data_IF_636206737030
#
_entry.id   IF_636206737030
#
_cell.length_a   1.000
_cell.length_b   1.000
_cell.length_c   1.000
_cell.angle_alpha   90.00
_cell.angle_beta   90.00
_cell.angle_gamma   90.00
#
_symmetry.space_group_name_H-M   'P 1'
#
loop_
_entity.id
_entity.type
_entity.pdbx_description
1 polymer ?
#
# COMPACT_ATOMS: atom_id res chain seq x y z
N UNK A 1 -23.12 57.94 9.58
CA UNK A 1 -23.32 57.14 8.22
C UNK A 1 -21.73 57.00 7.29
N UNK A 2 -21.54 55.37 7.36
CA UNK A 2 -20.74 54.68 6.46
C UNK A 2 -20.30 53.11 7.14
N UNK A 3 -21.02 52.08 6.53
CA UNK A 3 -20.78 51.21 7.15
C UNK A 3 -19.57 50.35 6.18
N UNK A 4 -18.77 49.57 6.54
CA UNK A 4 -17.67 48.98 6.12
C UNK A 4 -17.75 47.48 6.14
N UNK A 5 -18.46 46.49 5.51
CA UNK A 5 -18.65 44.96 5.45
C UNK A 5 -17.20 44.75 5.41
N UNK A 6 -16.66 44.10 6.22
CA UNK A 6 -15.16 43.16 5.90
C UNK A 6 -16.12 41.93 4.85
N UNK A 7 -15.48 41.44 4.08
CA UNK A 7 -15.44 40.09 3.43
C UNK A 7 -14.78 38.79 3.94
N UNK A 8 -15.21 38.12 4.54
CA UNK A 8 -14.63 36.69 5.20
C UNK A 8 -13.85 36.17 3.43
N UNK A 9 -12.67 35.94 3.16
CA UNK A 9 -12.17 35.12 2.23
C UNK A 9 -11.90 33.68 2.39
N UNK A 10 -12.53 32.84 2.39
CA UNK A 10 -12.84 31.49 1.83
C UNK A 10 -11.33 30.94 1.19
N UNK A 11 -10.46 30.13 1.44
CA UNK A 11 -9.55 30.01 0.99
C UNK A 11 -9.98 28.40 0.48
N UNK A 12 -10.57 28.26 -1.18
CA UNK A 12 -10.22 26.94 -1.19
C UNK A 12 -9.62 26.72 -1.71
N UNK A 13 -8.25 25.09 -0.62
CA UNK A 13 -7.65 24.77 -1.41
C UNK A 13 -8.25 23.31 -2.67
N UNK A 14 -7.88 24.12 -3.93
CA UNK A 14 -7.97 22.86 -5.24
C UNK A 14 -7.04 21.75 -5.10
N UNK A 15 -7.19 20.72 -4.90
CA UNK A 15 -7.15 19.49 -4.68
C UNK A 15 -6.66 19.19 -6.09
N UNK A 16 -5.31 19.30 -6.69
CA UNK A 16 -4.55 19.00 -8.16
C UNK A 16 -5.53 17.64 -7.95
N UNK A 17 -6.45 17.22 -8.64
CA UNK A 17 -5.89 15.53 -9.13
C UNK A 17 -5.10 15.94 -10.50
N UNK A 18 -3.98 15.41 -10.28
CA UNK A 18 -3.41 15.21 -11.94
C UNK A 18 -4.09 14.34 -12.75
N UNK A 19 -4.96 14.88 -13.58
CA UNK A 19 -5.67 13.76 -14.90
C UNK A 19 -4.45 12.77 -15.49
N UNK A 20 -4.45 11.77 -15.32
CA UNK A 20 -3.60 10.76 -16.16
C UNK A 20 -3.64 11.08 -17.30
N UNK A 21 -2.06 11.12 -17.67
CA UNK A 21 -2.18 11.15 -19.41
C UNK A 21 -2.95 10.45 -20.33
N UNK A 22 -3.47 11.52 -21.43
CA UNK A 22 -4.19 10.67 -22.24
C UNK A 22 -4.03 9.39 -22.60
N UNK A 23 -4.18 8.29 -22.56
CA UNK A 23 -4.06 7.33 -23.03
C UNK A 23 -3.52 5.80 -22.15
N UNK A 24 -3.34 6.59 -21.10
CA UNK A 24 -2.96 5.41 -19.63
C UNK A 24 -4.49 4.58 -19.42
N UNK A 25 -4.47 3.54 -19.04
CA UNK A 25 -5.55 2.80 -18.63
C UNK A 25 -4.65 2.08 -17.56
N UNK A 26 -5.74 1.95 -16.12
CA UNK A 26 -5.20 1.48 -15.11
C UNK A 26 -6.44 0.31 -14.80
N UNK A 27 -5.76 -0.82 -14.94
CA UNK A 27 -6.29 -2.17 -15.21
C UNK A 27 -5.82 -2.71 -14.21
N UNK A 28 -6.54 -4.54 -13.97
CA UNK A 28 -5.99 -5.46 -13.37
C UNK A 28 -5.85 -6.46 -14.33
N UNK A 29 -4.41 -7.31 -14.13
CA UNK A 29 -3.90 -8.30 -14.82
C UNK A 29 -3.85 -9.75 -13.70
N UNK A 30 -4.47 -10.97 -14.79
CA UNK A 30 -3.73 -12.28 -13.93
C UNK A 30 -3.60 -13.35 -15.08
N UNK A 31 -2.11 -13.60 -14.50
CA UNK A 31 -1.78 -14.66 -15.99
C UNK A 31 -1.65 -16.01 -14.74
N UNK A 32 -2.81 -17.01 -15.53
CA UNK A 32 -2.52 -18.17 -15.39
C UNK A 32 -1.68 -19.08 -16.10
N UNK A 33 -1.16 -20.35 -15.14
CA UNK A 33 -0.45 -21.58 -15.78
C UNK A 33 -1.30 -22.20 -15.80
N UNK A 34 -0.84 -23.77 -16.07
CA UNK A 34 -1.32 -25.48 -16.09
C UNK A 34 -1.74 -25.44 -14.77
N UNK A 35 -1.56 -25.15 -14.03
CA UNK A 35 -1.53 -25.83 -12.26
C UNK A 35 -1.29 -24.67 -11.41
N UNK A 36 -0.59 -23.52 -11.80
CA UNK A 36 -0.85 -22.82 -10.76
C UNK A 36 -0.72 -21.32 -11.43
N UNK A 37 -1.25 -20.32 -10.33
CA UNK A 37 -1.44 -18.57 -10.80
C UNK A 37 0.05 -18.31 -11.10
N UNK A 38 0.48 -18.00 -12.22
CA UNK A 38 2.07 -17.19 -12.70
C UNK A 38 1.68 -15.88 -12.15
N UNK A 39 0.82 -14.98 -12.72
CA UNK A 39 0.68 -13.68 -12.03
C UNK A 39 -0.65 -13.23 -11.25
N UNK A 40 -0.70 -13.11 -9.89
CA UNK A 40 -1.34 -12.78 -9.16
C UNK A 40 -2.38 -11.63 -9.36
N UNK A 41 -3.55 -11.66 -9.60
CA UNK A 41 -4.26 -10.04 -9.85
C UNK A 41 -3.50 -8.71 -9.31
N UNK A 42 -3.06 -8.06 -10.64
CA UNK A 42 -2.14 -7.32 -10.47
C UNK A 42 -2.46 -6.13 -11.14
N UNK A 43 -2.60 -4.97 -10.23
CA UNK A 43 -3.14 -3.35 -10.64
C UNK A 43 -1.86 -2.78 -10.75
N UNK A 44 -2.23 -2.56 -12.62
CA UNK A 44 -1.00 -2.04 -13.06
C UNK A 44 -1.60 -0.38 -14.08
N UNK A 45 -0.52 0.46 -14.36
CA UNK A 45 -1.29 1.59 -15.40
C UNK A 45 -0.47 1.94 -16.47
N UNK A 46 -1.12 1.51 -17.34
CA UNK A 46 -0.41 1.56 -18.57
C UNK A 46 0.35 2.66 -19.12
N UNK A 47 1.49 3.63 -19.50
CA UNK A 47 1.61 4.67 -19.97
C UNK A 47 2.18 4.37 -21.45
N UNK A 48 2.18 5.85 -22.23
CA UNK A 48 2.72 6.01 -23.05
C UNK A 48 4.49 5.09 -23.51
N UNK A 49 4.72 4.42 -24.84
CA UNK A 49 5.85 3.94 -24.67
C UNK A 49 5.69 2.51 -26.04
N UNK A 50 7.11 1.76 -26.24
CA UNK A 50 6.81 1.02 -27.52
C UNK A 50 7.42 -0.04 -26.49
N UNK A 51 7.09 -1.82 -26.80
CA UNK A 51 7.96 -3.15 -26.50
C UNK A 51 8.04 -3.50 -27.32
N UNK A 52 9.51 -3.65 -27.11
CA UNK A 52 9.99 -4.83 -28.15
C UNK A 52 10.91 -5.25 -27.59
N UNK A 53 10.32 -6.94 -27.89
CA UNK A 53 10.93 -8.21 -27.11
C UNK A 53 12.15 -8.76 -28.05
N UNK A 54 12.34 -8.88 -29.30
CA UNK A 54 13.09 -9.50 -30.04
C UNK A 54 13.97 -8.53 -30.92
N UNK A 55 14.54 -7.12 -30.23
CA UNK A 55 15.57 -6.64 -30.05
C UNK A 55 15.24 -5.46 -32.35
N UNK A 56 13.85 -5.76 -32.66
CA UNK A 56 13.58 -5.40 -33.76
C UNK A 56 12.58 -4.17 -33.80
N UNK A 57 13.08 -2.89 -34.00
CA UNK A 57 12.16 -1.61 -33.46
C UNK A 57 10.84 -1.42 -34.39
N UNK A 58 11.52 -1.97 -35.67
CA UNK A 58 9.92 -2.43 -36.57
C UNK A 58 8.98 -3.24 -36.06
N UNK A 59 8.92 -4.14 -34.75
CA UNK A 59 8.08 -4.73 -34.35
C UNK A 59 7.68 -4.20 -32.99
N UNK A 60 7.56 -2.97 -32.78
CA UNK A 60 7.17 -2.51 -31.65
C UNK A 60 5.75 -2.21 -31.11
N UNK A 61 5.26 -2.85 -30.28
CA UNK A 61 3.77 -2.78 -29.83
C UNK A 61 3.84 -1.19 -28.92
N UNK A 62 2.17 -0.68 -28.97
CA UNK A 62 2.09 0.04 -28.08
C UNK A 62 2.01 -0.06 -26.71
N UNK A 63 2.85 0.40 -25.81
CA UNK A 63 2.90 -0.01 -24.35
C UNK A 63 1.38 0.50 -23.65
N UNK A 64 0.55 1.34 -24.09
CA UNK A 64 -0.61 1.52 -23.82
C UNK A 64 -1.95 0.31 -24.34
N UNK A 65 -1.39 -0.19 -25.02
CA UNK A 65 -2.17 -1.64 -25.44
C UNK A 65 -1.68 -2.93 -24.33
N UNK A 66 -2.58 -4.15 -24.53
CA UNK A 66 -3.16 -5.14 -23.29
C UNK A 66 -1.58 -5.28 -23.32
N UNK A 67 -0.81 -5.58 -24.38
CA UNK A 67 0.81 -5.87 -23.80
C UNK A 67 1.54 -5.11 -22.78
N UNK A 68 1.46 -4.08 -23.47
CA UNK A 68 2.27 -2.43 -21.93
C UNK A 68 1.47 -3.09 -20.82
N UNK A 69 0.12 -3.60 -20.61
CA UNK A 69 -0.48 -3.81 -19.21
C UNK A 69 0.29 -5.62 -18.68
N UNK A 70 0.55 -6.18 -19.84
CA UNK A 70 1.16 -7.58 -19.90
C UNK A 70 2.64 -7.82 -19.35
N UNK A 71 3.05 -6.69 -19.96
CA UNK A 71 4.94 -6.13 -19.41
C UNK A 71 4.80 -5.85 -17.87
N UNK A 72 3.98 -4.93 -17.34
CA UNK A 72 4.02 -4.22 -16.43
C UNK A 72 3.86 -5.59 -15.29
N UNK A 73 2.87 -5.98 -15.54
CA UNK A 73 2.35 -7.27 -14.38
C UNK A 73 3.53 -8.24 -14.30
N UNK A 74 4.08 -8.87 -15.54
CA UNK A 74 5.28 -9.33 -15.50
C UNK A 74 6.65 -8.94 -15.08
N UNK A 75 7.01 -7.97 -14.92
CA UNK A 75 8.37 -6.99 -15.01
C UNK A 75 8.92 -7.13 -16.08
N UNK A 76 8.09 -7.78 -17.32
CA UNK A 76 9.02 -7.97 -18.28
C UNK A 76 9.31 -9.54 -18.60
N UNK A 77 8.76 -10.45 -17.78
CA UNK A 77 9.06 -11.69 -17.60
C UNK A 77 8.01 -12.34 -18.13
N UNK A 78 8.35 -12.10 -19.88
CA UNK A 78 7.53 -13.09 -20.72
C UNK A 78 8.07 -13.22 -22.69
N UNK A 79 7.83 -14.05 -23.39
CA UNK A 79 8.45 -13.78 -24.47
C UNK A 79 7.55 -14.17 -25.51
N UNK A 80 7.89 -14.25 -26.78
CA UNK A 80 7.40 -15.04 -28.13
C UNK A 80 7.77 -14.71 -29.35
N UNK A 81 7.68 -15.19 -30.36
CA UNK A 81 8.09 -14.32 -31.26
C UNK A 81 7.16 -13.58 -32.32
N UNK A 82 7.48 -12.51 -32.60
CA UNK A 82 6.60 -11.74 -33.85
C UNK A 82 6.00 -12.16 -34.64
N UNK A 83 4.57 -12.24 -35.18
CA UNK A 83 3.76 -12.52 -36.59
C UNK A 83 3.50 -11.32 -36.89
N UNK A 84 4.07 -11.59 -38.33
CA UNK A 84 3.18 -10.36 -39.38
C UNK A 84 2.04 -9.91 -39.89
N UNK A 85 1.67 -8.49 -38.98
CA UNK A 85 0.05 -8.44 -39.31
C UNK A 85 -0.86 -9.08 -37.73
N UNK A 86 -0.37 -9.97 -36.77
CA UNK A 86 -0.60 -10.61 -35.52
C UNK A 86 0.27 -10.09 -34.23
N UNK A 87 0.92 -9.28 -34.47
CA UNK A 87 2.05 -8.75 -33.54
C UNK A 87 2.73 -10.16 -32.76
N UNK A 88 3.15 -9.75 -31.40
CA UNK A 88 3.76 -10.67 -30.66
C UNK A 88 2.56 -11.94 -30.85
N UNK A 89 3.17 -12.87 -30.73
CA UNK A 89 2.59 -13.91 -29.71
C UNK A 89 3.41 -14.34 -28.10
N UNK A 90 2.58 -14.08 -27.24
CA UNK A 90 2.75 -14.64 -26.18
C UNK A 90 2.95 -16.08 -25.91
N UNK A 91 4.23 -16.31 -25.75
CA UNK A 91 4.49 -18.08 -25.60
C UNK A 91 4.68 -18.73 -24.58
N UNK A 92 5.51 -17.55 -23.42
CA UNK A 92 6.23 -18.12 -22.93
C UNK A 92 5.93 -16.68 -21.40
N UNK A 93 5.23 -17.17 -20.25
CA UNK A 93 5.03 -16.27 -18.85
C UNK A 93 5.84 -16.99 -17.89
N UNK A 94 6.43 -16.19 -17.11
CA UNK A 94 7.40 -16.95 -15.66
C UNK A 94 8.11 -17.79 -16.24
N UNK A 95 8.68 -18.09 -17.22
CA UNK A 95 9.44 -19.76 -17.59
C UNK A 95 8.41 -20.87 -18.13
N UNK A 96 6.68 -20.79 -17.82
CA UNK A 96 5.97 -21.57 -18.53
C UNK A 96 5.37 -21.11 -19.87
N UNK A 97 5.51 -22.14 -20.89
CA UNK A 97 6.00 -22.10 -22.15
C UNK A 97 4.55 -22.55 -22.86
N UNK A 98 3.58 -22.16 -23.21
CA UNK A 98 2.74 -22.86 -24.18
C UNK A 98 2.52 -22.30 -25.68
N UNK A 99 2.85 -22.75 -27.22
CA UNK A 99 3.23 -22.57 -28.18
C UNK A 99 2.73 -23.68 -29.39
N UNK A 100 2.68 -22.58 -30.30
CA UNK A 100 2.04 -23.01 -31.36
C UNK A 100 2.67 -24.68 -32.12
N UNK A 101 3.94 -24.87 -31.78
CA UNK A 101 4.76 -26.52 -31.38
C UNK A 101 4.18 -27.43 -31.20
N UNK A 102 3.11 -27.08 -30.15
CA UNK A 102 2.55 -28.32 -28.88
C UNK A 102 1.13 -27.76 -29.43
N UNK A 103 1.01 -26.99 -29.85
CA UNK A 103 -0.70 -26.71 -30.58
C UNK A 103 -1.49 -25.91 -29.42
N UNK A 104 -0.52 -25.72 -28.64
CA UNK A 104 -1.19 -24.70 -27.50
C UNK A 104 -0.80 -22.99 -27.52
N UNK A 105 -1.06 -22.07 -27.05
CA UNK A 105 -0.95 -20.42 -26.51
C UNK A 105 -1.48 -20.47 -25.42
N UNK A 106 -1.21 -18.90 -25.07
CA UNK A 106 -1.79 -17.83 -24.69
C UNK A 106 -2.83 -17.34 -24.91
N UNK A 107 -3.91 -17.89 -24.51
CA UNK A 107 -5.14 -17.06 -24.90
C UNK A 107 -5.20 -15.49 -23.87
N UNK A 108 -5.93 -15.01 -24.35
CA UNK A 108 -6.43 -13.56 -23.18
C UNK A 108 -7.74 -13.11 -23.30
N UNK A 109 -8.22 -12.53 -22.21
CA UNK A 109 -9.48 -12.28 -22.55
C UNK A 109 -9.47 -10.76 -22.00
N UNK A 110 -10.55 -10.07 -21.96
CA UNK A 110 -11.26 -8.64 -21.15
C UNK A 110 -12.34 -9.07 -20.76
N UNK A 111 -12.56 -8.41 -19.25
CA UNK A 111 -13.45 -8.72 -18.27
C UNK A 111 -14.88 -9.49 -19.25
N UNK A 112 -14.32 -10.98 -18.72
CA UNK A 112 -14.63 -12.09 -19.48
C UNK A 112 -15.30 -12.69 -20.92
N UNK A 113 -14.44 -11.47 -21.84
CA UNK A 113 -14.51 -12.13 -23.13
C UNK A 113 -13.25 -12.27 -23.97
N UNK A 114 -13.47 -13.26 -24.81
CA UNK A 114 -12.23 -13.69 -25.46
C UNK A 114 -11.83 -12.54 -26.41
N UNK A 115 -10.61 -12.33 -26.34
CA UNK A 115 -10.23 -11.03 -26.94
C UNK A 115 -9.97 -11.49 -28.89
N UNK A 116 -10.42 -10.19 -29.01
CA UNK A 116 -10.75 -10.18 -30.97
C UNK A 116 -9.39 -9.40 -31.43
N UNK A 117 -8.71 -9.37 -30.88
CA UNK A 117 -7.44 -8.71 -31.59
C UNK A 117 -6.07 -9.14 -30.91
N UNK A 118 -4.90 -9.33 -31.06
CA UNK A 118 -4.01 -9.44 -30.88
C UNK A 118 -3.32 -8.52 -29.72
N UNK A 119 -2.37 -9.02 -28.37
CA UNK A 119 -2.02 -8.13 -27.32
C UNK A 119 -1.41 -6.82 -27.58
N UNK A 120 -0.92 -6.49 -29.08
CA UNK A 120 -0.05 -5.31 -29.23
C UNK A 120 -1.22 -4.39 -29.68
N UNK A 121 -2.37 -4.61 -30.28
CA UNK A 121 -3.42 -3.68 -30.89
C UNK A 121 -4.71 -4.02 -29.99
N UNK A 122 -4.44 -4.49 -29.14
CA UNK A 122 -6.14 -4.40 -28.06
C UNK A 122 -5.61 -3.39 -27.28
N UNK A 123 -6.76 -2.18 -27.22
CA UNK A 123 -6.86 -1.33 -26.54
C UNK A 123 -7.68 -1.62 -24.56
N UNK A 124 -7.07 -0.62 -24.10
CA UNK A 124 -7.61 -0.56 -22.52
C UNK A 124 -8.63 0.07 -21.88
N UNK A 125 -9.34 -0.22 -21.63
CA UNK A 125 -9.98 0.87 -20.65
C UNK A 125 -9.64 0.81 -19.23
N UNK A 126 -9.73 2.02 -17.96
CA UNK A 126 -10.04 2.34 -17.07
C UNK A 126 -10.54 1.20 -16.11
N UNK A 127 -10.77 0.14 -15.45
CA UNK A 127 -11.01 -0.37 -14.65
C UNK A 127 -11.52 -2.03 -15.44
N UNK A 128 -10.78 -2.59 -16.86
CA UNK A 128 -10.47 -3.64 -17.36
C UNK A 128 -9.65 -4.90 -16.35
N UNK A 129 -10.26 -5.61 -16.81
CA UNK A 129 -9.69 -7.12 -16.18
C UNK A 129 -9.53 -7.92 -17.08
N UNK A 130 -7.72 -8.51 -17.50
CA UNK A 130 -7.22 -9.02 -18.01
C UNK A 130 -7.07 -10.18 -17.72
N UNK A 131 -7.38 -11.62 -18.59
CA UNK A 131 -6.95 -13.01 -18.14
C UNK A 131 -6.16 -13.13 -18.98
N UNK A 132 -4.66 -13.98 -18.78
CA UNK A 132 -3.87 -14.90 -19.83
C UNK A 132 -4.05 -15.97 -19.43
N UNK A 133 -3.93 -17.08 -20.28
CA UNK A 133 -4.03 -18.90 -19.82
C UNK A 133 -3.35 -19.29 -21.27
N UNK A 134 -3.22 -20.73 -20.77
CA UNK A 134 -3.55 -21.96 -21.76
C UNK A 134 -4.34 -21.96 -22.20
N UNK A 135 -4.37 -22.25 -23.63
CA UNK A 135 -5.52 -22.57 -24.41
C UNK A 135 -5.09 -23.48 -25.44
N UNK A 136 -5.81 -24.49 -26.03
CA UNK A 136 -5.44 -25.09 -27.52
C UNK A 136 -5.70 -25.44 -28.65
N UNK A 137 -5.23 -25.49 -29.57
CA UNK A 137 -6.19 -25.63 -30.69
C UNK A 137 -6.20 -27.08 -31.35
N UNK A 138 -6.48 -27.83 -32.85
CA UNK A 138 -6.47 -28.93 -33.13
C UNK A 138 -7.39 -29.48 -32.54
N UNK A 139 -6.86 -30.92 -33.45
CA UNK A 139 -7.69 -32.17 -33.10
C UNK A 139 -7.30 -32.76 -31.65
N UNK A 140 -8.01 -32.87 -30.51
CA UNK A 140 -8.06 -33.72 -29.36
C UNK A 140 -8.28 -32.27 -28.12
N UNK A 141 -8.19 -31.12 -28.66
CA UNK A 141 -8.19 -29.88 -27.96
C UNK A 141 -9.48 -29.78 -27.55
N UNK A 142 -9.48 -30.09 -26.21
CA UNK A 142 -10.95 -28.79 -25.49
C UNK A 142 -10.22 -27.91 -24.45
N UNK A 143 -10.60 -26.40 -25.32
CA UNK A 143 -9.99 -25.68 -24.71
C UNK A 143 -10.77 -25.28 -23.51
N UNK A 144 -10.35 -24.95 -22.57
CA UNK A 144 -10.81 -24.45 -21.07
C UNK A 144 -11.58 -23.51 -20.95
N UNK A 145 -12.73 -23.29 -20.78
CA UNK A 145 -13.02 -22.30 -19.94
C UNK A 145 -13.37 -21.78 -19.00
N UNK A 146 -12.85 -20.10 -18.67
CA UNK A 146 -12.59 -19.95 -17.59
C UNK A 146 -13.84 -19.43 -16.67
N UNK A 147 -12.98 -20.24 -15.59
CA UNK A 147 -14.26 -19.48 -14.32
C UNK A 147 -14.40 -18.00 -14.14
N UNK A 148 -15.58 -17.74 -13.56
CA UNK A 148 -15.08 -16.36 -12.85
C UNK A 148 -16.44 -16.54 -11.49
N UNK A 149 -16.31 -15.77 -10.47
CA UNK A 149 -16.74 -15.85 -8.74
C UNK A 149 -17.07 -14.76 -8.55
N UNK A 150 -18.03 -14.80 -7.24
CA UNK A 150 -18.59 -13.90 -6.80
C UNK A 150 -18.96 -14.00 -5.78
N UNK A 151 -18.07 -13.39 -4.56
CA UNK A 151 -17.93 -13.87 -3.06
C UNK A 151 -18.51 -12.21 -2.22
N UNK A 152 -19.12 -12.05 -0.88
CA UNK A 152 -20.05 -11.42 -0.83
C UNK A 152 -18.61 -10.55 0.11
N UNK A 153 -18.17 -9.56 0.11
CA UNK A 153 -17.03 -8.59 0.90
C UNK A 153 -16.87 -8.68 2.16
N UNK A 154 -18.21 -9.27 3.06
CA UNK A 154 -18.05 -9.80 4.32
C UNK A 154 -18.76 -10.98 4.52
N UNK A 155 -18.36 -11.64 5.37
CA UNK A 155 -19.02 -12.70 6.41
C UNK A 155 -18.45 -12.65 7.86
N UNK A 156 -19.82 -13.87 8.86
CA UNK A 156 -19.37 -13.50 10.03
C UNK A 156 -18.60 -14.97 10.06
N UNK A 157 -17.66 -14.37 11.10
CA UNK A 157 -16.94 -16.42 11.55
C UNK A 157 -18.09 -17.48 11.74
N UNK A 158 -17.72 -18.65 11.25
CA UNK A 158 -18.52 -19.44 11.04
C UNK A 158 -19.54 -19.90 10.59
N UNK A 159 -20.25 -19.15 10.00
CA UNK A 159 -21.64 -18.79 9.63
C UNK A 159 -21.60 -18.89 8.21
N UNK A 160 -22.49 -19.52 7.27
CA UNK A 160 -22.53 -19.81 6.07
C UNK A 160 -22.57 -18.92 5.17
N UNK A 161 -21.76 -18.47 4.10
CA UNK A 161 -22.16 -17.48 2.97
C UNK A 161 -21.59 -17.90 1.38
N UNK A 162 -23.04 -17.64 0.36
CA UNK A 162 -22.47 -17.99 -0.38
C UNK A 162 -21.72 -17.37 -1.50
N UNK A 163 -21.05 -18.56 -1.87
CA UNK A 163 -20.07 -18.09 -3.22
C UNK A 163 -20.59 -18.66 -4.88
N UNK A 164 -20.70 -17.66 -5.64
CA UNK A 164 -21.37 -18.26 -6.46
C UNK A 164 -20.26 -18.42 -7.72
N UNK A 165 -20.29 -19.42 -8.52
CA UNK A 165 -19.52 -19.74 -9.35
C UNK A 165 -19.88 -19.96 -10.85
N UNK A 166 -19.11 -19.36 -11.63
CA UNK A 166 -19.98 -19.45 -13.42
C UNK A 166 -18.74 -19.89 -14.03
N UNK A 167 -18.97 -20.40 -14.99
CA UNK A 167 -18.25 -20.85 -16.74
C UNK A 167 -18.28 -19.68 -17.82
N UNK A 168 -17.61 -19.07 -18.23
CA UNK A 168 -17.78 -18.11 -18.86
C UNK A 168 -17.63 -18.41 -20.36
N UNK A 169 -18.30 -18.44 -21.55
CA UNK A 169 -18.24 -18.44 -23.02
C UNK A 169 -17.35 -17.84 -23.52
N UNK A 170 -16.74 -16.95 -23.01
CA UNK A 170 -16.02 -16.29 -24.33
C UNK A 170 -16.48 -14.46 -24.87
N UNK A 171 -18.16 -14.65 -25.27
CA UNK A 171 -18.89 -13.86 -25.84
C UNK A 171 -19.65 -12.93 -25.30
N UNK A 172 -19.50 -13.14 -23.12
CA UNK A 172 -20.18 -12.26 -22.39
C UNK A 172 -21.57 -13.05 -21.97
N UNK A 173 -21.49 -14.34 -21.97
CA UNK A 173 -22.40 -15.17 -21.54
C UNK A 173 -21.66 -15.90 -20.44
N UNK A 174 -22.45 -16.57 -19.45
CA UNK A 174 -21.93 -17.07 -18.66
C UNK A 174 -23.35 -18.53 -18.07
N UNK A 175 -22.77 -19.47 -17.42
CA UNK A 175 -23.26 -20.51 -16.79
C UNK A 175 -22.81 -21.15 -15.90
N UNK A 176 -23.94 -21.79 -15.00
CA UNK A 176 -23.50 -22.03 -13.45
C UNK A 176 -22.59 -23.03 -13.59
N UNK A 177 -21.85 -22.62 -12.85
CA UNK A 177 -20.47 -23.96 -13.16
C UNK A 177 -20.77 -25.19 -11.78
N UNK A 178 -21.18 -26.09 -12.13
CA UNK A 178 -21.76 -27.49 -11.01
C UNK A 178 -20.64 -28.05 -10.80
N UNK A 179 -20.24 -28.44 -9.48
CA UNK A 179 -18.78 -29.49 -9.52
C UNK A 179 -18.05 -28.44 -9.62
N UNK A 180 -17.72 -27.00 -9.19
CA UNK A 180 -16.55 -26.32 -8.49
C UNK A 180 -16.07 -26.50 -7.08
N UNK A 181 -14.60 -26.51 -7.00
CA UNK A 181 -14.31 -26.19 -5.77
C UNK A 181 -14.04 -24.95 -5.27
N UNK A 182 -14.86 -24.23 -3.85
CA UNK A 182 -14.37 -23.08 -3.70
C UNK A 182 -13.68 -23.46 -2.93
N UNK A 183 -12.65 -22.40 -2.32
CA UNK A 183 -11.93 -22.57 -1.32
C UNK A 183 -11.94 -20.77 -0.69
N UNK A 184 -11.67 -20.97 0.80
CA UNK A 184 -10.75 -19.50 1.06
C UNK A 184 -10.65 -19.90 3.16
N UNK A 185 -9.40 -18.90 3.40
CA UNK A 185 -9.32 -19.19 4.81
C UNK A 185 -8.85 -20.59 5.14
N UNK A 186 -8.49 -21.81 4.68
CA UNK A 186 -8.59 -22.76 4.52
C UNK A 186 -9.88 -23.88 4.60
N UNK A 187 -11.35 -23.15 4.84
CA UNK A 187 -12.02 -23.89 3.90
C UNK A 187 -12.77 -24.53 2.55
N UNK A 188 -13.47 -25.19 2.37
CA UNK A 188 -14.00 -25.67 1.31
C UNK A 188 -15.26 -26.26 1.01
N UNK A 189 -15.75 -25.94 -0.12
CA UNK A 189 -16.98 -26.60 -0.60
C UNK A 189 -17.21 -26.59 -1.92
N UNK A 190 -17.85 -27.10 -2.53
CA UNK A 190 -18.27 -27.46 -3.64
C UNK A 190 -19.69 -27.05 -3.74
N UNK A 191 -19.95 -26.32 -5.54
CA UNK A 191 -21.04 -25.91 -6.05
C UNK A 191 -21.73 -26.84 -6.45
N UNK A 192 -23.45 -26.44 -6.10
CA UNK A 192 -24.94 -27.41 -6.58
C UNK A 192 -24.46 -26.75 -8.11
N UNK A 193 -25.95 -27.63 -8.64
CA UNK A 193 -26.44 -27.09 -9.76
C UNK A 193 -27.04 -25.82 -10.05
N UNK A 194 -26.88 -25.20 -9.15
CA UNK A 194 -27.14 -23.30 -9.54
C UNK A 194 -25.82 -22.70 -9.44
N UNK A 195 -24.55 -22.97 -9.11
CA UNK A 195 -23.03 -22.99 -9.35
C UNK A 195 -22.77 -22.22 -8.03
N UNK A 196 -23.85 -22.93 -7.16
CA UNK A 196 -23.33 -21.89 -5.60
C UNK A 196 -22.50 -22.62 -4.76
N UNK A 197 -21.84 -22.93 -4.11
CA UNK A 197 -21.22 -22.72 -2.92
C UNK A 197 -21.33 -21.96 -1.28
N UNK A 198 -22.11 -22.93 -0.51
CA UNK A 198 -22.01 -22.31 1.18
C UNK A 198 -20.90 -22.83 1.78
N UNK A 199 -19.65 -21.48 1.56
CA UNK A 199 -18.62 -21.50 2.66
C UNK A 199 -18.49 -20.95 3.64
N UNK A 200 -18.36 -21.88 4.68
CA UNK A 200 -18.00 -21.69 6.37
C UNK A 200 -16.49 -21.06 6.68
N UNK A 201 -15.91 -20.17 7.00
CA UNK A 201 -14.62 -19.87 7.78
C UNK A 201 -14.68 -19.31 9.18
N UNK A 202 -13.88 -20.51 9.25
CA UNK A 202 -13.75 -20.79 11.39
C UNK A 202 -12.90 -19.39 12.12
N UNK A 203 -12.02 -18.48 11.44
CA UNK A 203 -11.28 -17.29 11.56
C UNK A 203 -11.32 -16.31 11.05
N UNK A 204 -11.61 -15.45 11.86
CA UNK A 204 -11.33 -13.80 11.41
C UNK A 204 -10.28 -13.16 10.45
N UNK A 205 -10.39 -12.38 9.55
CA UNK A 205 -9.31 -11.73 8.39
C UNK A 205 -10.08 -11.95 7.07
N UNK A 206 -9.07 -11.54 6.32
CA UNK A 206 -9.54 -10.98 5.03
C UNK A 206 -8.91 -12.58 4.46
N UNK A 207 -10.07 -12.91 3.50
CA UNK A 207 -9.33 -13.89 2.74
C UNK A 207 -9.59 -14.31 1.28
N UNK A 208 -8.53 -14.51 0.68
CA UNK A 208 -9.17 -14.27 -0.48
C UNK A 208 -10.07 -15.92 -1.37
N UNK A 209 -10.67 -15.34 -1.59
CA UNK A 209 -11.94 -16.62 -2.65
C UNK A 209 -11.27 -17.01 -3.72
N UNK A 210 -11.14 -18.67 -4.19
CA UNK A 210 -10.51 -19.16 -5.04
C UNK A 210 -11.67 -20.44 -5.38
N UNK A 211 -11.88 -20.12 -6.79
CA UNK A 211 -12.45 -21.52 -7.33
C UNK A 211 -11.66 -22.26 -8.58
N UNK A 212 -11.60 -23.76 -8.05
CA UNK A 212 -11.12 -24.38 -9.35
C UNK A 212 -11.84 -25.64 -9.66
N UNK A 213 -11.69 -26.20 -11.25
CA UNK A 213 -13.01 -27.01 -11.89
C UNK A 213 -11.81 -27.81 -12.69
N UNK A 214 -11.53 -28.91 -12.69
CA UNK A 214 -11.23 -30.17 -14.23
C UNK A 214 -11.28 -29.48 -15.04
N UNK A 215 -10.48 -29.07 -15.91
CA UNK A 215 -10.74 -28.52 -17.28
C UNK A 215 -11.44 -27.38 -17.56
N UNK A 216 -11.17 -26.43 -16.75
CA UNK A 216 -11.11 -24.85 -16.87
C UNK A 216 -10.47 -24.29 -15.75
N UNK A 217 -9.87 -23.07 -16.46
CA UNK A 217 -9.27 -22.10 -15.98
C UNK A 217 -9.85 -21.60 -14.37
N UNK A 218 -8.68 -21.40 -13.66
CA UNK A 218 -9.39 -20.85 -12.25
C UNK A 218 -9.49 -19.73 -12.15
N UNK A 219 -10.64 -19.26 -11.24
CA UNK A 219 -11.14 -18.38 -10.86
C UNK A 219 -10.38 -17.58 -9.23
N UNK A 220 -10.10 -16.77 -9.63
CA UNK A 220 -8.82 -15.95 -7.86
C UNK A 220 -8.68 -14.51 -8.12
N UNK A 221 -9.26 -13.84 -7.09
CA UNK A 221 -8.84 -12.80 -7.06
C UNK A 221 -9.86 -11.61 -5.83
N UNK A 222 -11.26 -11.95 -5.92
CA UNK A 222 -12.20 -12.02 -4.36
C UNK A 222 -11.68 -12.04 -3.38
N UNK A 223 -11.84 -11.07 -2.76
CA UNK A 223 -11.61 -10.93 -1.31
C UNK A 223 -13.13 -11.05 -0.51
N UNK A 224 -13.22 -12.04 1.01
CA UNK A 224 -14.33 -12.06 1.84
C UNK A 224 -13.48 -11.73 2.91
N UNK A 225 -13.46 -10.74 3.44
CA UNK A 225 -13.90 -10.40 4.91
C UNK A 225 -14.38 -10.82 6.31
N UNK A 226 -14.10 -11.64 7.32
CA UNK A 226 -14.14 -12.66 8.18
C UNK A 226 -14.39 -12.03 9.13
N UNK A 227 -15.62 -11.50 9.60
CA UNK A 227 -15.44 -10.95 11.54
C UNK A 227 -16.23 -11.53 11.99
N UNK A 228 -16.09 -11.26 13.38
CA UNK A 228 -16.89 -12.21 14.53
C UNK A 228 -17.90 -10.86 15.04
N UNK A 229 -18.27 -10.00 14.65
CA UNK A 229 -19.59 -8.90 14.15
C UNK A 229 -19.36 -7.79 15.16
N UNK A 230 -18.27 -7.68 16.04
CA UNK A 230 -18.11 -6.71 17.09
C UNK A 230 -16.68 -5.98 17.44
N UNK A 231 -15.60 -7.07 16.50
CA UNK A 231 -14.57 -6.78 16.27
C UNK A 231 -13.73 -5.57 16.31
N UNK A 232 -13.97 -4.73 15.09
CA UNK A 232 -13.75 -3.18 14.49
C UNK A 232 -13.15 -3.90 13.01
N UNK A 233 -13.21 -5.18 13.00
CA UNK A 233 -12.37 -5.51 11.55
C UNK A 233 -14.23 -5.37 10.14
N UNK A 234 -13.27 -5.55 9.22
CA UNK A 234 -14.71 -5.77 8.12
C UNK A 234 -15.65 -4.56 7.80
N UNK A 235 -15.97 -3.60 8.43
CA UNK A 235 -16.38 -2.70 8.76
C UNK A 235 -17.30 -2.58 10.05
N UNK A 236 -16.95 -3.67 10.88
CA UNK A 236 -18.06 -3.60 12.26
C UNK A 236 -17.73 -2.76 13.21
N UNK A 237 -18.42 -2.32 13.95
CA UNK A 237 -18.45 -1.54 15.04
C UNK A 237 -18.34 -2.44 16.07
N UNK A 238 -17.27 -2.60 17.21
CA UNK A 238 -17.42 -3.06 18.57
C UNK A 238 -18.81 -2.55 18.98
N UNK A 239 -19.77 -3.33 19.72
CA UNK A 239 -20.55 -2.88 21.03
C UNK A 239 -19.75 -2.35 21.98
N UNK A 240 -20.33 -0.63 22.37
CA UNK A 240 -19.78 0.21 23.67
C UNK A 240 -20.47 -1.00 24.73
N UNK A 241 -19.77 -1.60 25.49
CA UNK A 241 -19.79 -2.43 27.10
C UNK A 241 -21.34 -1.64 27.53
N UNK A 242 -21.88 -2.01 28.07
CA UNK A 242 -23.07 -1.93 28.84
C UNK A 242 -22.89 -0.36 29.39
N UNK A 243 -23.49 0.64 29.37
CA UNK A 243 -23.18 1.90 30.41
C UNK A 243 -23.91 0.90 31.58
N UNK A 244 -23.24 1.30 32.94
CA UNK A 244 -23.82 1.50 34.23
C UNK A 244 -23.88 2.88 34.99
N UNK A 245 -25.61 3.40 34.80
CA UNK A 245 -26.16 4.48 35.20
C UNK A 245 -25.73 5.15 33.95
N UNK A 246 -26.76 6.46 33.93
CA UNK A 246 -26.84 7.60 32.87
C UNK A 246 -25.48 8.67 33.10
N UNK A 247 -24.06 8.33 32.17
CA UNK A 247 -22.71 8.79 31.87
C UNK A 247 -22.78 10.08 31.64
N UNK A 248 -22.00 11.12 31.96
CA UNK A 248 -21.98 12.59 31.81
C UNK A 248 -21.73 12.76 29.85
N UNK A 249 -22.12 14.18 29.21
CA UNK A 249 -21.57 14.36 28.09
C UNK A 249 -20.29 13.91 28.00
N UNK A 250 -19.99 13.47 26.25
CA UNK A 250 -18.64 12.58 25.08
C UNK A 250 -17.66 12.94 25.55
N UNK A 251 -16.56 12.27 26.71
CA UNK A 251 -15.46 12.58 26.56
C UNK A 251 -14.58 13.68 25.92
N UNK A 252 -14.20 14.83 26.07
CA UNK A 252 -13.62 15.94 25.05
C UNK A 252 -12.32 15.36 24.31
N UNK A 253 -12.22 15.58 22.68
CA UNK A 253 -11.07 15.12 22.43
C UNK A 253 -10.00 15.21 23.53
N UNK A 254 -9.06 14.01 23.39
CA UNK A 254 -7.80 13.98 23.85
C UNK A 254 -7.26 15.19 23.20
N UNK A 255 -6.79 16.61 23.56
CA UNK A 255 -6.15 17.35 23.60
C UNK A 255 -4.89 17.94 24.38
N UNK A 256 -4.27 16.51 25.16
CA UNK A 256 -3.17 16.58 26.17
C UNK A 256 -2.07 16.43 25.62
N UNK A 257 -1.42 17.53 25.26
CA UNK A 257 0.13 17.09 24.46
C UNK A 257 0.86 16.49 25.57
N UNK A 258 1.78 15.57 25.25
CA UNK A 258 2.60 14.88 25.97
C UNK A 258 3.82 16.26 26.62
N UNK A 259 4.11 15.78 27.42
CA UNK A 259 5.66 16.61 28.03
C UNK A 259 6.77 15.80 28.09
N UNK A 260 7.67 16.15 27.34
CA UNK A 260 8.99 15.38 27.09
C UNK A 260 9.92 16.65 28.14
N UNK A 261 10.92 16.23 28.73
CA UNK A 261 11.76 16.64 29.16
C UNK A 261 13.39 16.03 28.98
N UNK A 262 14.29 16.87 28.97
CA UNK A 262 15.62 16.59 28.70
C UNK A 262 16.24 16.44 30.67
N UNK A 263 16.89 15.30 30.76
CA UNK A 263 17.21 14.85 31.94
C UNK A 263 19.07 14.48 32.08
N UNK A 264 19.63 14.42 30.82
CA UNK A 264 21.20 14.19 31.01
C UNK A 264 21.83 15.43 31.04
N UNK A 265 21.16 16.86 30.73
CA UNK A 265 21.65 17.77 30.60
C UNK A 265 20.98 18.89 31.17
N UNK A 266 21.34 19.54 32.47
CA UNK A 266 21.03 20.80 33.18
C UNK A 266 20.86 21.83 31.98
N UNK A 267 20.18 22.78 32.45
CA UNK A 267 20.38 23.96 31.39
C UNK A 267 21.34 24.81 32.11
N UNK A 268 21.75 25.56 30.59
CA UNK A 268 22.78 26.65 30.89
C UNK A 268 23.94 25.67 31.72
N UNK A 269 24.24 24.64 31.51
CA UNK A 269 25.26 23.70 31.82
C UNK A 269 26.69 24.04 31.26
N UNK A 270 27.70 24.25 31.68
CA UNK A 270 29.01 24.66 30.75
C UNK A 270 29.91 23.17 31.28
N UNK A 271 30.43 22.62 30.28
CA UNK A 271 31.25 21.59 29.86
C UNK A 271 32.56 21.92 29.01
N UNK A 272 33.47 21.46 30.07
CA UNK A 272 34.95 21.77 29.53
C UNK A 272 35.16 21.11 28.14
N UNK A 273 36.19 21.26 28.19
CA UNK A 273 36.89 21.50 26.54
C UNK A 273 36.78 19.66 25.96
N UNK A 274 36.38 19.23 25.60
CA UNK A 274 36.43 17.62 25.13
C UNK A 274 35.04 17.18 26.28
N UNK A 275 34.53 17.59 27.01
CA UNK A 275 33.32 16.95 27.94
C UNK A 275 32.02 16.99 27.94
N UNK A 276 31.81 17.75 26.21
CA UNK A 276 30.71 17.31 25.99
C UNK A 276 29.85 16.26 26.16
N UNK A 277 28.68 16.27 26.25
CA UNK A 277 27.38 15.08 26.43
C UNK A 277 27.76 14.54 25.30
N UNK A 278 27.67 12.96 25.46
CA UNK A 278 27.94 12.08 23.87
C UNK A 278 26.81 11.43 24.08
N UNK A 279 25.50 10.99 25.28
CA UNK A 279 24.18 10.51 25.08
C UNK A 279 23.76 11.43 25.28
N UNK A 280 22.50 11.87 25.11
CA UNK A 280 21.46 12.91 25.02
C UNK A 280 20.49 11.59 25.35
N UNK A 281 19.57 12.25 26.61
CA UNK A 281 18.71 11.81 27.36
C UNK A 281 17.60 12.18 27.88
N UNK A 282 16.11 11.57 28.02
CA UNK A 282 15.49 12.42 28.95
C UNK A 282 13.83 11.18 28.70
N UNK A 283 12.97 11.97 29.40
CA UNK A 283 11.07 11.11 29.49
C UNK A 283 10.62 11.64 28.77
N UNK A 284 9.27 11.17 28.67
CA UNK A 284 8.16 11.57 28.22
C UNK A 284 6.83 11.31 29.35
N UNK A 285 6.65 12.68 30.31
CA UNK A 285 4.92 12.38 31.23
C UNK A 285 3.81 12.70 30.10
N UNK A 286 2.88 12.19 30.87
CA UNK A 286 1.23 12.35 30.73
C UNK A 286 0.54 11.60 29.65
N UNK A 287 1.07 10.61 29.48
CA UNK A 287 0.16 9.86 28.25
C UNK A 287 -0.45 8.43 29.34
N UNK A 288 -1.82 8.53 29.06
CA UNK A 288 -2.79 7.41 28.66
C UNK A 288 -2.87 6.54 27.30
N UNK A 289 -2.53 7.25 26.00
CA UNK A 289 -3.00 7.07 24.70
C UNK A 289 -1.75 6.34 24.20
N UNK A 290 -0.52 6.31 24.81
CA UNK A 290 0.67 6.06 24.36
C UNK A 290 1.62 6.89 22.89
N UNK A 291 3.22 6.54 23.00
CA UNK A 291 3.94 7.81 22.28
C UNK A 291 3.83 7.15 20.58
N UNK A 292 3.46 8.16 19.94
CA UNK A 292 3.64 8.24 18.29
C UNK A 292 5.19 8.04 17.89
N UNK A 293 6.22 8.99 18.20
CA UNK A 293 7.43 9.55 18.08
C UNK A 293 7.84 10.57 19.03
N UNK A 294 9.32 10.18 19.18
CA UNK A 294 10.32 11.21 19.77
C UNK A 294 10.93 11.71 18.93
N UNK A 295 11.07 13.05 18.79
CA UNK A 295 12.17 14.16 17.58
C UNK A 295 13.12 14.74 18.50
N UNK A 296 14.59 15.31 17.93
CA UNK A 296 15.36 15.94 18.52
C UNK A 296 16.01 17.15 17.79
N UNK A 297 16.38 18.03 17.66
CA UNK A 297 16.78 18.92 17.06
C UNK A 297 18.15 19.60 17.86
N UNK A 298 19.15 19.70 17.71
CA UNK A 298 20.49 19.76 18.04
C UNK A 298 21.32 20.70 17.26
N UNK A 299 21.28 22.26 17.26
CA UNK A 299 21.83 23.63 16.53
C UNK A 299 22.93 24.04 17.77
N UNK A 300 23.75 24.32 16.76
CA UNK A 300 25.07 24.51 17.34
C UNK A 300 25.80 25.99 17.05
N UNK A 301 25.79 27.03 17.69
CA UNK A 301 26.42 28.85 17.34
C UNK A 301 28.16 28.65 18.12
N UNK A 302 28.84 29.14 17.14
CA UNK A 302 30.50 29.15 17.76
C UNK A 302 31.05 30.04 17.08
N UNK A 303 31.26 31.50 18.19
CA UNK A 303 31.41 32.98 17.38
C UNK A 303 31.27 33.41 16.10
N UNK A 304 29.59 33.00 16.01
CA UNK A 304 28.38 33.60 14.91
C UNK A 304 28.74 32.49 13.43
N UNK A 305 29.28 31.18 13.20
CA UNK A 305 29.20 30.39 13.07
C UNK A 305 28.02 28.99 13.06
N UNK A 306 27.27 28.97 12.46
CA UNK A 306 26.08 28.26 13.22
C UNK A 306 25.95 26.88 12.31
N UNK A 307 25.41 25.87 12.81
CA UNK A 307 25.45 24.50 12.23
C UNK A 307 23.82 23.95 13.02
N UNK A 308 23.64 22.81 12.50
CA UNK A 308 22.44 22.11 12.73
C UNK A 308 23.12 20.44 12.76
N UNK A 309 22.70 20.22 13.66
CA UNK A 309 23.21 18.19 13.20
C UNK A 309 21.89 17.54 12.72
N UNK A 310 22.52 16.42 11.94
CA UNK A 310 21.65 15.78 11.23
C UNK A 310 21.71 14.90 11.31
N UNK A 311 20.33 14.15 11.71
CA UNK A 311 20.16 12.37 12.35
C UNK A 311 20.41 11.69 11.01
N UNK A 312 20.46 12.09 10.01
CA UNK A 312 20.14 10.95 8.98
C UNK A 312 22.23 11.16 8.10
N UNK A 313 22.68 11.95 8.08
CA UNK A 313 24.48 12.09 8.41
C UNK A 313 25.21 12.15 9.32
N UNK A 314 24.43 11.82 10.53
CA UNK A 314 25.34 11.52 11.83
C UNK A 314 26.45 12.91 11.95
N UNK A 315 26.45 14.22 11.39
CA UNK A 315 27.69 15.23 11.39
C UNK A 315 26.04 16.76 11.81
N UNK A 316 27.35 17.59 12.06
CA UNK A 316 26.66 18.79 12.14
C UNK A 316 26.84 19.53 10.59
N UNK A 317 25.81 20.56 9.80
CA UNK A 317 25.88 20.88 9.18
C UNK A 317 25.74 22.05 8.92
N UNK A 318 26.70 22.91 8.28
CA UNK A 318 26.48 24.69 7.74
C UNK A 318 24.62 24.69 8.25
N UNK A 319 24.27 26.27 8.90
CA UNK A 319 22.67 26.58 8.73
C UNK A 319 22.72 28.12 9.09
N UNK A 320 21.79 28.72 9.07
CA UNK A 320 21.23 29.90 9.88
C UNK A 320 21.04 29.86 10.97
N UNK A 321 21.84 30.88 12.01
CA UNK A 321 21.86 31.06 13.20
C UNK A 321 20.58 31.38 14.15
N UNK A 322 20.01 30.32 15.03
CA UNK A 322 18.86 30.42 15.10
C UNK A 322 18.27 29.03 16.01
N UNK A 323 17.74 28.41 16.75
CA UNK A 323 17.55 27.36 16.99
C UNK A 323 16.38 26.83 16.04
N UNK A 324 15.38 27.74 15.51
CA UNK A 324 14.38 27.63 14.72
C UNK A 324 15.04 26.75 13.55
N UNK A 325 16.15 27.57 12.96
CA UNK A 325 17.08 26.59 11.73
C UNK A 325 17.38 25.61 11.61
N UNK A 326 17.22 24.97 12.88
CA UNK A 326 17.75 23.29 13.26
C UNK A 326 16.92 22.28 12.46
N UNK A 327 17.29 21.36 12.04
CA UNK A 327 16.69 20.40 11.69
C UNK A 327 16.02 18.98 12.15
N UNK A 328 14.77 18.81 12.87
CA UNK A 328 14.08 17.91 13.33
C UNK A 328 14.78 16.08 12.76
N UNK A 329 15.14 15.57 13.67
CA UNK A 329 15.01 13.97 13.61
C UNK A 329 14.60 13.27 14.57
N UNK A 330 14.18 11.72 13.87
CA UNK A 330 13.21 11.09 15.20
C UNK A 330 14.31 10.17 15.44
N UNK A 331 14.15 9.65 16.26
CA UNK A 331 14.67 8.49 17.62
C UNK A 331 14.39 7.48 17.90
N UNK A 332 13.11 7.51 18.11
CA UNK A 332 11.83 6.41 18.42
C UNK A 332 10.74 6.64 18.60
N UNK A 333 10.17 6.05 19.51
CA UNK A 333 8.45 5.89 20.33
C UNK A 333 9.12 5.76 21.39
N UNK A 334 10.08 5.29 22.55
CA UNK A 334 9.93 5.35 24.11
C UNK A 334 10.14 6.29 24.58
N UNK A 335 8.84 6.37 25.50
CA UNK A 335 8.90 7.15 26.70
C UNK A 335 10.36 7.17 26.99
N UNK A 336 11.41 6.55 28.04
CA UNK A 336 12.45 6.74 28.13
C UNK A 336 13.12 6.85 27.15
N UNK A 337 13.73 8.01 26.57
CA UNK A 337 14.35 7.70 24.78
C UNK A 337 15.93 8.36 25.38
N UNK A 338 16.56 7.70 24.61
CA UNK A 338 18.32 8.26 24.59
C UNK A 338 18.83 8.18 23.18
N UNK A 339 20.34 9.01 23.02
CA UNK A 339 20.64 9.17 21.51
C UNK A 339 21.69 8.91 21.64
N UNK A 340 22.67 8.31 21.71
CA UNK A 340 24.07 8.34 21.40
C UNK A 340 24.19 9.04 20.33
N UNK A 341 25.28 10.17 20.03
CA UNK A 341 25.82 10.91 19.44
C UNK A 341 27.43 10.41 19.19
N UNK A 342 27.43 10.32 17.55
CA UNK A 342 28.77 9.85 17.16
C UNK A 342 29.78 9.99 17.90
N UNK A 343 30.32 11.33 17.70
CA UNK A 343 31.08 12.41 18.17
C UNK A 343 30.70 13.17 19.61
N UNK A 344 31.39 13.38 20.43
CA UNK A 344 31.26 13.80 21.23
C UNK A 344 31.23 15.43 20.74
N UNK A 345 30.39 16.57 21.37
CA UNK A 345 29.76 17.89 20.37
C UNK A 345 31.33 18.90 20.68
N UNK A 346 31.75 19.76 19.82
CA UNK A 346 32.85 20.14 19.58
C UNK A 346 32.54 21.93 20.43
N UNK A 347 33.49 22.59 20.73
CA UNK A 347 33.16 24.19 21.12
C UNK A 347 31.86 24.63 20.51
N UNK A 348 30.80 25.08 22.08
CA UNK A 348 30.22 25.75 21.01
C UNK A 348 28.81 26.21 22.17
N UNK A 349 28.09 27.11 21.75
CA UNK A 349 26.79 27.25 22.43
C UNK A 349 26.01 25.98 21.53
N UNK A 350 24.94 25.38 22.04
CA UNK A 350 23.98 24.75 21.88
C UNK A 350 22.86 24.78 22.28
N UNK A 351 21.72 24.32 21.73
CA UNK A 351 20.16 24.07 21.53
C UNK A 351 19.97 22.94 21.10
N UNK A 352 19.45 22.38 22.05
CA UNK A 352 18.98 21.21 22.28
C UNK A 352 17.18 21.19 22.33
N UNK A 353 16.38 20.42 21.30
CA UNK A 353 15.04 20.73 21.81
C UNK A 353 14.81 19.29 21.94
N UNK A 354 13.47 18.81 22.11
CA UNK A 354 12.66 17.58 22.04
C UNK A 354 11.50 17.96 21.87
N UNK A 355 10.92 17.14 20.83
CA UNK A 355 9.56 17.04 21.03
C UNK A 355 8.98 15.75 20.60
N UNK A 356 8.37 15.39 21.34
CA UNK A 356 6.98 14.36 21.76
C UNK A 356 5.88 14.31 20.96
N UNK A 357 5.62 13.14 20.06
CA UNK A 357 4.13 13.71 19.81
C UNK A 357 3.56 12.01 20.22
N UNK A 358 2.40 12.71 20.31
CA UNK A 358 1.38 10.88 20.79
C UNK A 358 0.41 10.40 20.06
N UNK A 359 -0.03 9.46 20.04
CA UNK A 359 -1.01 8.51 18.82
C UNK A 359 -2.36 9.41 18.68
N UNK A 360 -2.50 10.50 19.51
CA UNK A 360 -3.54 11.20 19.20
C UNK A 360 -3.20 12.65 18.06
N UNK A 361 -1.92 12.45 17.99
CA UNK A 361 -0.92 13.25 17.27
C UNK A 361 -0.92 14.92 18.09
N UNK A 362 -1.56 15.10 19.42
CA UNK A 362 -1.11 16.14 20.06
C UNK A 362 0.28 16.05 20.73
N UNK A 363 1.02 17.42 20.12
CA UNK A 363 2.67 17.79 20.34
C UNK A 363 3.04 18.73 21.29
N UNK A 364 4.32 18.43 21.91
CA UNK A 364 4.88 19.17 22.91
C UNK A 364 5.95 20.25 22.07
N UNK A 365 4.98 21.22 21.87
CA UNK A 365 5.69 22.66 20.45
C UNK A 365 5.89 23.55 21.95
N UNK A 366 5.62 23.60 23.30
CA UNK A 366 6.09 24.52 24.31
C UNK A 366 7.53 24.35 24.54
N UNK A 367 8.06 24.78 23.68
CA UNK A 367 9.64 24.82 24.31
C UNK A 367 10.08 25.63 25.52
N UNK A 368 9.69 24.76 26.66
CA UNK A 368 10.18 25.09 28.04
C UNK A 368 11.45 24.77 28.53
N UNK A 369 12.44 25.73 28.72
CA UNK A 369 13.94 25.53 29.47
C UNK A 369 13.44 24.78 30.18
N UNK A 370 14.94 23.93 30.34
CA UNK A 370 14.95 23.33 31.36
C UNK A 370 13.80 22.10 31.22
N UNK A 371 13.25 21.91 30.57
CA UNK A 371 12.19 20.96 29.88
C UNK A 371 12.57 20.11 28.53
N UNK A 372 11.62 20.36 27.94
CA UNK A 372 11.66 19.56 26.34
C UNK A 372 12.93 20.65 25.36
N UNK A 373 13.61 22.13 26.03
CA UNK A 373 14.79 22.72 25.36
C UNK A 373 15.25 22.57 26.71
N UNK A 374 17.05 22.49 26.11
CA UNK A 374 17.89 22.90 26.91
C UNK A 374 19.26 23.76 26.54
N UNK A 375 19.81 24.39 26.62
CA UNK A 375 20.78 25.63 26.46
C UNK A 375 22.10 25.28 26.79
N UNK A 376 23.03 25.02 26.70
CA UNK A 376 24.69 24.03 27.00
C UNK A 376 25.47 24.71 26.21
N UNK A 377 26.81 25.12 27.23
CA UNK A 377 27.84 25.66 26.29
C UNK A 377 29.10 24.44 26.55
N UNK A 378 29.84 24.13 25.30
CA UNK A 378 31.12 22.83 25.48
C UNK A 378 32.43 24.04 25.54
N UNK A 379 33.32 24.29 26.24
CA UNK A 379 34.39 25.28 26.00
C UNK A 379 35.27 25.12 24.66
#
# INVERSE_FOLDING_TARGET
MNKLVGGVATALLASAVLAAPAGAATVTVRVEGTSTTLVLLTRVTTAPGQIVKDGNPAHACNAEHAIGALELATGGDWSGPWFNGLGYSVETVRGETHNAGTNEFYAFWIDGKAAQQGVCDQTLADGDELLFYPDCFGGGCTSPSPLDLTAPATAQRGAPFDVRVVTLDGNGGSAPAQGATVTAGGATATTGADGVAALSVPTTGTFEVRATKAGAVRATGDQVCVHDGDDGTCGTTRPETPASEPAPAAPAPDRTSPVAKITAIPEAHVFAHGKGPRVLRGTVGGEPGGLLMVKLRLTRNDGGRCSSFSGKLERFRPARCGATHGRWFAIGSSADWSYLLPTRPPRGRYVLDVNAIDKAYNRDDARRRGGNRVVFVVR
#
